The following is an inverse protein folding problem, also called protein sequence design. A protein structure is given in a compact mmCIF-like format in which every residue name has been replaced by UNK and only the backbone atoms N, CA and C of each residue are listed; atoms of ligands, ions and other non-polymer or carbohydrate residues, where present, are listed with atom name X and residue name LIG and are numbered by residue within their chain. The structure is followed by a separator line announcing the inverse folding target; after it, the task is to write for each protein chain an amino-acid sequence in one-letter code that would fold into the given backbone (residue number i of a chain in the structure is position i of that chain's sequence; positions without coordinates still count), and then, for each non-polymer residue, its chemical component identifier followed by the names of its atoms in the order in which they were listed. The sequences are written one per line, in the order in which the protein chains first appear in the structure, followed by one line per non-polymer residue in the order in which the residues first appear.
data_IF_883553445411
#
_entry.id   IF_883553445411
#
_cell.length_a   1.000
_cell.length_b   1.000
_cell.length_c   1.000
_cell.angle_alpha   90.00
_cell.angle_beta   90.00
_cell.angle_gamma   90.00
#
_symmetry.space_group_name_H-M   'P 1'
#
loop_
_entity.id
_entity.type
_entity.pdbx_description
1 polymer ?
#
# COMPACT_ATOMS: atom_id res chain seq x y z
N UNK A 1 -18.58 -22.62 -12.17
CA UNK A 1 -18.10 -22.13 -10.68
C UNK A 1 -16.67 -21.66 -10.85
N UNK A 2 -15.56 -20.82 -10.60
CA UNK A 2 -14.69 -20.19 -10.60
C UNK A 2 -13.76 -20.94 -9.96
N UNK A 3 -12.66 -21.31 -9.54
CA UNK A 3 -11.64 -21.56 -8.97
C UNK A 3 -11.07 -20.18 -7.83
N UNK A 4 -11.16 -18.92 -8.39
CA UNK A 4 -11.09 -17.57 -7.47
C UNK A 4 -12.00 -16.77 -7.95
N UNK A 5 -12.66 -16.51 -6.92
CA UNK A 5 -13.31 -15.56 -6.66
C UNK A 5 -12.49 -14.02 -6.00
N UNK A 6 -12.00 -12.77 -6.91
CA UNK A 6 -11.08 -12.04 -6.22
C UNK A 6 -11.97 -10.94 -6.34
N UNK A 7 -12.41 -9.88 -5.18
CA UNK A 7 -12.85 -8.56 -4.68
C UNK A 7 -11.75 -7.65 -4.28
N UNK A 8 -11.96 -6.58 -5.31
CA UNK A 8 -10.75 -5.24 -5.74
C UNK A 8 -10.00 -5.66 -6.80
N UNK A 9 -9.40 -5.20 -7.46
CA UNK A 9 -8.52 -5.21 -8.28
C UNK A 9 -7.47 -4.14 -8.19
N UNK A 10 -7.07 -3.76 -6.56
CA UNK A 10 -5.90 -2.92 -6.68
C UNK A 10 -4.88 -3.84 -6.79
N UNK A 11 -4.00 -3.47 -6.54
CA UNK A 11 -2.12 -3.65 -6.30
C UNK A 11 -1.79 -5.49 -6.19
N UNK A 12 -2.92 -5.55 -4.88
CA UNK A 12 -2.97 -6.98 -4.12
C UNK A 12 -3.82 -8.04 -5.22
N UNK A 13 -4.96 -7.61 -5.46
CA UNK A 13 -5.88 -8.50 -5.98
C UNK A 13 -5.66 -8.86 -7.67
N UNK A 14 -4.82 -7.43 -8.31
CA UNK A 14 -4.44 -7.85 -9.42
C UNK A 14 -3.28 -8.62 -9.65
N UNK A 15 -2.98 -8.25 -8.90
CA UNK A 15 -1.37 -9.46 -8.58
C UNK A 15 -1.37 -10.86 -8.36
N UNK A 16 -2.74 -11.30 -7.19
CA UNK A 16 -3.14 -12.38 -7.31
C UNK A 16 -3.80 -13.06 -8.55
N UNK A 17 -4.57 -12.00 -8.69
CA UNK A 17 -5.73 -12.69 -10.13
C UNK A 17 -4.67 -13.19 -10.98
N UNK A 18 -3.17 -12.59 -11.41
CA UNK A 18 -2.56 -12.58 -12.43
C UNK A 18 -2.25 -14.51 -12.24
N UNK A 19 -1.19 -14.22 -11.07
CA UNK A 19 -0.29 -15.19 -10.79
C UNK A 19 -1.33 -16.49 -10.26
N UNK A 20 -2.26 -17.03 -9.96
CA UNK A 20 -3.47 -17.92 -9.98
C UNK A 20 -4.04 -18.11 -11.39
N UNK A 21 -4.08 -17.15 -12.04
CA UNK A 21 -4.21 -17.42 -13.76
C UNK A 21 -3.01 -18.10 -14.68
N UNK A 22 -1.85 -17.41 -13.97
CA UNK A 22 -0.48 -17.83 -14.96
C UNK A 22 -0.36 -19.68 -14.06
N UNK A 23 -0.88 -20.39 -13.23
CA UNK A 23 -0.75 -21.05 -12.99
C UNK A 23 -2.38 -22.47 -13.55
N UNK A 24 -3.31 -21.70 -14.18
CA UNK A 24 -4.35 -22.15 -15.03
C UNK A 24 -5.66 -22.45 -13.98
N UNK A 25 -5.76 -21.35 -13.11
CA UNK A 25 -6.81 -21.68 -12.59
C UNK A 25 -7.99 -20.67 -13.04
N UNK A 26 -9.44 -20.99 -12.93
CA UNK A 26 -10.07 -20.41 -13.61
C UNK A 26 -10.60 -19.27 -12.29
N UNK A 27 -9.83 -18.15 -12.80
CA UNK A 27 -10.34 -16.72 -11.75
C UNK A 27 -11.33 -15.67 -12.38
N UNK A 28 -11.99 -15.47 -11.70
CA UNK A 28 -12.86 -13.97 -11.93
C UNK A 28 -12.38 -12.74 -10.49
N UNK A 29 -12.95 -11.50 -11.32
CA UNK A 29 -12.19 -10.27 -10.46
C UNK A 29 -13.11 -9.66 -10.42
N UNK A 30 -13.20 -8.81 -9.82
CA UNK A 30 -14.24 -7.38 -9.37
C UNK A 30 -13.86 -6.40 -9.15
N UNK A 31 -13.98 -5.17 -9.96
CA UNK A 31 -13.45 -4.00 -9.22
C UNK A 31 -15.15 -3.29 -9.25
N UNK A 32 -15.14 -2.31 -8.23
CA UNK A 32 -16.02 -1.60 -8.16
C UNK A 32 -16.41 -0.29 -8.74
N UNK A 33 -15.31 0.41 -9.21
CA UNK A 33 -14.85 1.18 -9.78
C UNK A 33 -14.69 1.45 -11.07
N UNK A 34 -13.83 2.29 -11.85
CA UNK A 34 -12.97 2.39 -13.18
C UNK A 34 -11.83 1.95 -12.33
N UNK A 35 -10.57 1.47 -12.80
CA UNK A 35 -9.69 0.98 -12.49
C UNK A 35 -8.29 2.07 -12.18
N UNK A 36 -8.39 2.28 -10.65
CA UNK A 36 -7.19 3.17 -10.27
C UNK A 36 -7.54 4.46 -10.08
N UNK A 37 -9.49 4.60 -10.03
CA UNK A 37 -9.98 5.76 -9.27
C UNK A 37 -11.30 5.17 -8.55
N UNK A 38 -11.28 6.04 -6.97
CA UNK A 38 -10.48 7.24 -6.74
C UNK A 38 -9.12 7.00 -6.64
N UNK A 39 -8.06 8.22 -6.63
CA UNK A 39 -7.06 8.04 -6.29
C UNK A 39 -6.84 8.65 -4.52
N UNK A 40 -6.44 7.05 -3.94
CA UNK A 40 -6.09 7.74 -2.70
C UNK A 40 -4.78 7.05 -1.95
N UNK A 41 -3.85 7.03 -2.88
CA UNK A 41 -2.55 6.42 -2.53
C UNK A 41 -1.51 7.75 -3.59
N UNK A 42 -0.43 7.76 -2.94
CA UNK A 42 0.94 8.59 -3.57
C UNK A 42 1.26 8.16 -4.20
N UNK A 43 1.52 6.51 -5.14
CA UNK A 43 2.19 6.23 -5.97
C UNK A 43 4.24 6.56 -5.47
N UNK A 44 4.35 6.86 -4.47
CA UNK A 44 5.40 6.70 -3.97
C UNK A 44 6.19 5.77 -3.42
N UNK A 45 7.05 4.43 -4.16
CA UNK A 45 7.18 3.28 -4.31
C UNK A 45 8.78 3.18 -4.28
N UNK A 46 9.41 2.01 -3.40
CA UNK A 46 10.43 1.22 -3.99
C UNK A 46 10.70 0.88 -5.19
N UNK A 47 11.90 0.77 -5.09
CA UNK A 47 12.30 0.25 -6.29
C UNK A 47 11.93 -1.06 -7.10
N UNK A 48 11.57 -1.79 -5.48
CA UNK A 48 11.62 -2.93 -5.70
C UNK A 48 9.74 -3.36 -6.50
N UNK A 49 9.32 -2.16 -6.92
CA UNK A 49 7.56 -2.39 -7.36
C UNK A 49 8.13 -2.68 -8.77
N UNK A 50 8.75 -2.76 -9.68
CA UNK A 50 9.60 -2.92 -11.18
C UNK A 50 9.50 -4.32 -10.92
N UNK A 51 9.80 -5.06 -10.02
CA UNK A 51 9.54 -6.95 -9.38
C UNK A 51 8.36 -6.84 -10.26
N UNK A 52 7.38 -6.25 -10.01
CA UNK A 52 5.75 -6.63 -10.31
C UNK A 52 5.04 -6.41 -11.38
N UNK A 53 5.81 -4.95 -12.01
CA UNK A 53 4.95 -4.56 -13.26
C UNK A 53 5.95 -4.68 -14.38
N UNK A 54 5.22 -5.14 -15.95
CA UNK A 54 5.84 -5.72 -17.05
C UNK A 54 7.05 -4.59 -17.92
N UNK A 55 8.34 -4.93 -18.16
CA UNK A 55 9.58 -3.52 -18.75
C UNK A 55 8.45 -2.89 -19.50
N UNK A 56 7.86 -2.96 -20.10
CA UNK A 56 7.82 -2.38 -21.11
C UNK A 56 6.55 -1.23 -20.85
N UNK A 57 6.16 -1.37 -19.56
CA UNK A 57 5.34 -0.03 -18.94
C UNK A 57 5.92 0.69 -18.28
N UNK A 58 7.35 0.46 -17.77
CA UNK A 58 7.91 1.26 -16.81
C UNK A 58 8.27 2.22 -16.64
N UNK A 59 8.75 3.07 -18.31
CA UNK A 59 8.68 4.29 -18.64
C UNK A 59 7.75 4.96 -18.55
N UNK A 60 6.42 4.34 -19.23
CA UNK A 60 5.11 5.24 -18.86
C UNK A 60 4.51 5.38 -17.34
N UNK A 61 5.35 4.77 -16.52
CA UNK A 61 4.52 4.71 -14.82
C UNK A 61 5.66 5.67 -14.23
N UNK A 62 7.08 5.51 -14.95
CA UNK A 62 7.76 6.33 -14.17
C UNK A 62 7.59 8.03 -14.14
N UNK A 63 7.27 8.70 -13.15
CA UNK A 63 7.79 9.69 -12.74
C UNK A 63 8.56 10.83 -12.12
N UNK A 64 9.17 10.14 -11.49
CA UNK A 64 10.49 10.65 -10.73
C UNK A 64 11.51 9.99 -9.82
N UNK A 65 12.67 10.17 -9.85
CA UNK A 65 13.81 9.68 -8.92
C UNK A 65 13.82 10.29 -7.90
N UNK A 66 13.71 9.32 -6.80
CA UNK A 66 13.62 9.92 -5.51
C UNK A 66 15.24 8.93 -4.45
N UNK A 67 16.12 9.86 -4.29
CA UNK A 67 17.46 9.45 -3.53
C UNK A 67 17.55 9.72 -1.99
N UNK A 68 16.40 10.59 -1.40
CA UNK A 68 16.59 10.57 0.10
C UNK A 68 15.16 11.60 0.54
N UNK A 69 15.25 11.54 1.89
CA UNK A 69 13.97 12.27 2.37
C UNK A 69 14.96 13.42 3.51
N UNK A 70 14.22 14.60 3.64
CA UNK A 70 14.50 15.55 4.71
C UNK A 70 13.33 15.48 5.97
N UNK A 71 13.60 15.12 6.83
CA UNK A 71 12.91 15.04 7.92
C UNK A 71 12.89 16.38 8.36
N UNK A 72 11.73 17.39 9.01
CA UNK A 72 11.82 18.44 9.34
C UNK A 72 10.77 17.88 10.85
N UNK A 73 10.96 19.05 11.71
CA UNK A 73 10.40 18.46 13.32
C UNK A 73 9.97 19.74 13.28
N UNK A 74 9.39 20.87 12.39
CA UNK A 74 8.08 21.86 11.81
C UNK A 74 7.92 21.75 10.24
N UNK A 75 7.55 23.27 10.39
CA UNK A 75 6.88 23.41 9.18
C UNK A 75 7.89 23.42 7.64
N UNK A 76 7.18 23.66 7.03
CA UNK A 76 8.16 24.12 5.14
C UNK A 76 9.72 24.99 5.83
N UNK A 77 9.25 25.43 6.77
CA UNK A 77 10.69 26.75 6.45
C UNK A 77 11.79 25.82 7.58
N UNK A 78 11.67 24.81 8.39
CA UNK A 78 12.33 24.40 9.71
C UNK A 78 12.96 23.77 9.05
N UNK A 79 14.70 24.02 9.78
CA UNK A 79 15.84 22.88 9.33
C UNK A 79 15.58 21.67 8.81
N UNK A 80 16.24 20.88 7.59
CA UNK A 80 15.87 20.07 7.46
C UNK A 80 17.00 18.90 8.03
N UNK A 81 16.48 17.37 8.29
CA UNK A 81 17.51 16.66 8.30
C UNK A 81 17.75 15.81 7.43
N UNK A 82 18.72 15.58 6.11
CA UNK A 82 18.40 14.54 5.38
C UNK A 82 18.92 13.19 5.36
N UNK A 83 18.48 12.60 5.13
CA UNK A 83 18.63 10.80 4.67
C UNK A 83 18.58 10.35 3.40
N UNK A 84 19.59 10.43 2.89
CA UNK A 84 19.97 9.77 1.46
C UNK A 84 21.42 8.64 1.22
N UNK A 85 20.91 8.24 -0.01
CA UNK A 85 21.56 7.18 -0.55
C UNK A 85 22.07 8.42 -2.33
N UNK A 86 23.57 7.63 -2.64
CA UNK A 86 23.49 8.73 -4.01
C UNK A 86 23.19 8.08 -5.10
N UNK A 87 22.37 6.79 -4.88
CA UNK A 87 22.07 5.88 -6.29
C UNK A 87 20.17 6.24 -5.51
N UNK A 88 19.08 6.08 -6.43
CA UNK A 88 17.91 6.07 -6.44
C UNK A 88 17.32 5.08 -5.19
N UNK A 89 16.55 5.40 -4.37
CA UNK A 89 15.94 4.35 -3.68
C UNK A 89 14.44 4.47 -3.65
N UNK A 90 13.89 5.10 -4.36
CA UNK A 90 12.27 5.04 -4.53
C UNK A 90 12.43 5.72 -5.66
N UNK A 91 11.20 5.53 -6.13
CA UNK A 91 10.41 6.68 -7.52
C UNK A 91 8.87 7.09 -7.16
N UNK A 92 8.73 7.87 -7.61
CA UNK A 92 7.37 8.54 -7.70
C UNK A 92 6.83 7.70 -9.29
N UNK A 93 5.21 7.19 -9.12
CA UNK A 93 5.09 6.69 -10.26
C UNK A 93 3.66 7.41 -10.20
N UNK A 94 2.73 6.79 -11.92
CA UNK A 94 1.51 7.28 -12.00
C UNK A 94 0.62 6.47 -11.60
N UNK A 95 0.18 6.41 -10.39
CA UNK A 95 -0.75 5.17 -9.64
C UNK A 95 -1.74 4.48 -9.93
N UNK A 96 -2.59 5.56 -10.85
CA UNK A 96 -3.77 5.41 -11.89
C UNK A 96 -3.24 4.19 -12.71
N UNK A 97 -2.38 4.49 -13.60
CA UNK A 97 -1.44 3.86 -14.70
C UNK A 97 -1.31 2.64 -14.19
N UNK A 98 -0.23 2.21 -12.96
CA UNK A 98 0.24 1.39 -12.36
C UNK A 98 -1.08 0.55 -11.87
N UNK A 99 -1.99 0.74 -11.34
CA UNK A 99 -3.58 -0.06 -11.38
C UNK A 99 -4.06 -0.93 -12.58
N UNK A 100 -4.08 -0.39 -14.07
CA UNK A 100 -4.23 -0.41 -14.88
C UNK A 100 -3.74 -1.49 -15.99
N UNK A 101 -2.36 -1.03 -15.86
CA UNK A 101 -1.10 -1.85 -16.13
C UNK A 101 -1.50 -3.31 -15.11
N UNK A 102 -1.24 -3.38 -13.93
CA UNK A 102 -1.51 -4.48 -13.25
C UNK A 102 -2.67 -5.67 -13.53
N UNK A 103 -3.82 -4.85 -13.74
CA UNK A 103 -4.97 -5.51 -14.04
C UNK A 103 -4.88 -6.06 -15.18
N UNK A 104 -4.30 -5.23 -16.70
CA UNK A 104 -4.33 -6.04 -17.96
C UNK A 104 -3.08 -7.47 -17.89
N UNK A 105 -2.09 -6.78 -17.32
CA UNK A 105 -1.48 -8.22 -17.19
C UNK A 105 -2.44 -9.33 -16.21
N UNK A 106 -2.97 -9.59 -15.52
CA UNK A 106 -4.40 -10.26 -14.98
C UNK A 106 -5.07 -10.47 -16.17
N UNK A 107 -5.38 -9.82 -16.97
CA UNK A 107 -6.15 -10.36 -18.19
C UNK A 107 -5.47 -11.01 -19.24
N UNK A 108 -4.22 -10.66 -19.36
CA UNK A 108 -3.37 -11.16 -20.16
C UNK A 108 -2.98 -12.51 -20.11
N UNK A 109 -3.19 -12.97 -18.28
CA UNK A 109 -2.82 -14.06 -18.12
C UNK A 109 -4.01 -15.23 -17.74
N UNK A 110 -4.93 -14.63 -18.32
CA UNK A 110 -6.38 -15.34 -18.27
C UNK A 110 -7.35 -15.24 -17.12
N UNK A 111 -7.26 -13.94 -16.10
CA UNK A 111 -8.12 -13.94 -15.19
C UNK A 111 -9.26 -13.03 -16.53
N UNK A 112 -10.62 -13.24 -15.77
CA UNK A 112 -11.72 -12.37 -16.24
C UNK A 112 -11.88 -10.72 -15.05
N UNK A 113 -11.62 -9.91 -15.51
CA UNK A 113 -11.06 -8.90 -14.47
C UNK A 113 -12.35 -8.33 -15.09
N UNK A 114 -13.43 -7.80 -14.45
CA UNK A 114 -14.83 -7.14 -14.57
C UNK A 114 -14.88 -5.69 -13.65
N UNK A 115 -14.52 -4.10 -14.10
CA UNK A 115 -14.78 -2.94 -13.76
C UNK A 115 -15.96 -2.68 -14.13
N UNK A 116 -16.41 -1.79 -12.67
CA UNK A 116 -18.16 -1.12 -12.00
C UNK A 116 -18.51 -2.77 -12.10
N UNK A 117 -18.13 -3.57 -11.42
CA UNK A 117 -19.20 -4.77 -10.77
C UNK A 117 -18.70 -4.83 -9.37
N UNK A 118 -19.92 -4.49 -8.64
CA UNK A 118 -19.64 -4.45 -7.24
C UNK A 118 -20.07 -5.54 -6.23
N UNK A 119 -19.54 -6.14 -5.84
CA UNK A 119 -19.61 -7.30 -4.69
C UNK A 119 -20.44 -6.66 -3.73
N UNK A 120 -21.18 -6.95 -3.50
CA UNK A 120 -22.48 -6.56 -2.49
C UNK A 120 -22.67 -7.76 -1.17
N UNK A 121 -22.53 -9.13 -1.57
CA UNK A 121 -22.66 -10.08 -0.30
C UNK A 121 -22.18 -11.27 -1.17
N UNK A 122 -21.35 -11.71 0.38
CA UNK A 122 -20.29 -12.68 -0.01
C UNK A 122 -20.71 -13.66 1.11
N UNK A 123 -20.92 -15.41 0.56
CA UNK A 123 -21.89 -16.33 1.69
C UNK A 123 -20.86 -17.18 2.01
N UNK A 124 -19.94 -17.83 2.79
CA UNK A 124 -19.10 -18.58 2.40
C UNK A 124 -19.96 -19.87 2.97
N UNK A 125 -19.78 -21.08 2.58
CA UNK A 125 -20.33 -22.14 2.43
C UNK A 125 -19.42 -23.48 2.80
N UNK A 126 -19.68 -24.73 3.02
CA UNK A 126 -18.72 -25.62 3.64
C UNK A 126 -17.75 -26.09 2.49
N UNK A 127 -18.46 -25.97 1.17
CA UNK A 127 -17.87 -26.74 -0.70
C UNK A 127 -17.72 -25.50 -1.52
N UNK A 128 -18.22 -24.14 -1.52
CA UNK A 128 -17.74 -22.96 -2.00
C UNK A 128 -18.29 -21.88 -1.20
N UNK A 129 -18.17 -20.94 -2.14
CA UNK A 129 -18.39 -18.96 -1.52
C UNK A 129 -19.56 -18.71 -2.55
N UNK A 130 -20.41 -18.25 -2.23
CA UNK A 130 -21.12 -17.66 -3.73
C UNK A 130 -21.42 -16.06 -3.12
N UNK A 131 -21.16 -15.28 -4.14
CA UNK A 131 -21.17 -13.95 -3.92
C UNK A 131 -22.47 -13.51 -4.88
N UNK A 132 -23.19 -11.93 -4.44
CA UNK A 132 -24.01 -11.52 -5.19
C UNK A 132 -22.99 -10.30 -6.19
N UNK A 133 -23.00 -9.91 -7.23
CA UNK A 133 -22.53 -9.05 -7.90
C UNK A 133 -23.92 -7.73 -8.69
N UNK A 134 -23.45 -6.46 -8.46
CA UNK A 134 -24.05 -5.56 -9.03
C UNK A 134 -23.37 -5.35 -9.92
N UNK A 135 -23.65 -5.41 -11.12
CA UNK A 135 -22.94 -4.81 -13.09
C UNK A 135 -23.54 -3.53 -13.12
N UNK A 136 -23.40 -2.90 -14.02
CA UNK A 136 -23.89 -1.85 -14.55
C UNK A 136 -25.36 -1.96 -15.19
N UNK A 137 -25.57 -3.45 -15.71
CA UNK A 137 -26.72 -3.49 -16.17
C UNK A 137 -27.64 -4.49 -15.28
N UNK A 138 -26.96 -5.40 -14.79
CA UNK A 138 -28.23 -6.47 -13.69
C UNK A 138 -27.47 -6.61 -12.87
N UNK A 139 -27.91 -7.33 -11.37
CA UNK A 139 -27.14 -8.07 -10.29
C UNK A 139 -27.56 -9.48 -10.19
N UNK A 140 -25.87 -10.30 -10.73
CA UNK A 140 -25.97 -11.73 -10.74
C UNK A 140 -24.87 -12.08 -9.71
N UNK A 141 -25.46 -13.49 -9.10
CA UNK A 141 -24.92 -14.42 -8.45
C UNK A 141 -23.68 -15.24 -9.11
N UNK A 142 -22.36 -15.10 -8.38
CA UNK A 142 -20.95 -16.38 -8.91
C UNK A 142 -20.95 -16.95 -7.69
N UNK A 143 -20.36 -18.38 -7.39
CA UNK A 143 -19.61 -19.27 -7.08
C UNK A 143 -18.33 -19.04 -7.08
N UNK A 144 -17.59 -19.69 -6.74
CA UNK A 144 -16.05 -19.84 -6.44
C UNK A 144 -15.57 -20.89 -5.22
N UNK A 145 -14.94 -21.60 -5.90
CA UNK A 145 -13.93 -22.37 -4.33
C UNK A 145 -13.50 -21.75 -3.28
N UNK A 146 -11.94 -20.69 -3.60
CA UNK A 146 -12.00 -19.68 -2.61
C UNK A 146 -12.37 -17.88 -3.07
N UNK A 147 -12.72 -17.12 -2.37
CA UNK A 147 -12.81 -16.14 -1.98
C UNK A 147 -11.52 -15.27 -1.85
N UNK A 148 -11.12 -14.28 -2.41
CA UNK A 148 -10.00 -13.38 -2.13
C UNK A 148 -10.18 -11.86 -1.55
N UNK A 149 -10.39 -11.46 -0.39
CA UNK A 149 -10.60 -10.10 -0.02
C UNK A 149 -9.58 -9.48 0.13
N UNK A 150 -9.27 -8.40 -1.59
CA UNK A 150 -8.43 -7.31 -1.80
C UNK A 150 -8.91 -5.89 -1.75
N UNK A 151 -10.46 -5.77 -1.15
CA UNK A 151 -11.15 -4.70 -1.44
C UNK A 151 -11.04 -3.45 -0.76
N UNK A 152 -9.79 -3.41 0.03
CA UNK A 152 -9.47 -2.17 0.31
C UNK A 152 -9.58 -1.97 2.20
N UNK A 153 -9.30 -0.85 3.00
CA UNK A 153 -9.16 -1.26 4.15
C UNK A 153 -10.55 -1.09 5.03
N UNK A 154 -11.68 -0.87 4.06
CA UNK A 154 -13.14 -1.18 4.62
C UNK A 154 -13.61 -2.09 3.89
N UNK A 155 -12.96 -3.38 4.22
CA UNK A 155 -13.51 -4.66 3.57
C UNK A 155 -15.32 -5.35 3.68
N UNK A 156 -15.30 -5.40 2.82
CA UNK A 156 -17.20 -6.16 3.01
C UNK A 156 -16.71 -7.25 3.26
N UNK A 157 -15.45 -8.32 2.55
CA UNK A 157 -15.23 -9.65 2.34
C UNK A 157 -14.68 -9.65 3.85
N UNK A 158 -13.82 -9.02 4.35
CA UNK A 158 -13.76 -9.11 5.73
C UNK A 158 -14.69 -9.44 6.78
N UNK A 159 -15.50 -8.78 6.83
CA UNK A 159 -17.01 -8.25 7.49
C UNK A 159 -17.95 -9.29 7.50
N UNK A 160 -17.78 -10.12 5.77
CA UNK A 160 -18.80 -11.23 5.44
C UNK A 160 -18.58 -12.52 6.07
N UNK A 161 -16.79 -12.69 6.04
CA UNK A 161 -16.37 -13.97 6.68
C UNK A 161 -15.85 -13.61 8.04
N UNK A 162 -16.44 -12.88 8.95
CA UNK A 162 -16.29 -12.40 10.25
C UNK A 162 -14.86 -12.38 10.73
N UNK A 163 -13.79 -12.03 9.84
CA UNK A 163 -12.55 -11.84 10.07
C UNK A 163 -12.20 -10.60 10.91
N UNK A 164 -11.67 -10.58 11.93
CA UNK A 164 -10.89 -9.37 12.90
C UNK A 164 -10.55 -8.20 11.64
N UNK A 165 -10.60 -6.94 12.08
CA UNK A 165 -10.22 -5.83 11.90
C UNK A 165 -8.66 -5.86 12.08
N UNK A 166 -7.68 -4.80 11.53
CA UNK A 166 -6.47 -4.41 11.79
C UNK A 166 -6.37 -3.92 12.85
N UNK A 167 -5.60 -3.61 13.48
CA UNK A 167 -5.31 -2.89 15.06
C UNK A 167 -5.73 -1.41 15.00
N UNK A 168 -5.31 -0.89 14.02
CA UNK A 168 -5.78 0.77 14.00
C UNK A 168 -5.61 0.66 12.39
N UNK A 169 -6.57 2.18 12.07
CA UNK A 169 -7.22 2.87 10.98
C UNK A 169 -6.77 4.22 10.81
N UNK A 170 -5.47 4.88 10.44
CA UNK A 170 -5.12 6.53 10.20
C UNK A 170 -6.08 6.96 8.93
N UNK A 171 -6.47 7.97 9.26
CA UNK A 171 -7.09 8.78 8.13
C UNK A 171 -5.96 9.71 7.51
N UNK A 172 -5.91 9.54 6.15
CA UNK A 172 -5.57 10.28 5.17
C UNK A 172 -5.98 11.20 4.69
N UNK A 173 -5.37 12.31 3.92
CA UNK A 173 -5.43 13.21 2.85
C UNK A 173 -4.25 13.53 1.98
N UNK A 174 -4.85 13.98 0.98
CA UNK A 174 -3.38 14.58 0.06
C UNK A 174 -4.41 15.16 -1.15
N UNK A 175 -3.02 15.76 -2.11
CA UNK A 175 -3.59 16.72 -2.87
C UNK A 175 -2.58 16.83 -3.86
N UNK A 176 -2.35 17.71 -5.14
CA UNK A 176 -1.62 17.54 -6.13
C UNK A 176 -1.73 19.33 -6.64
N UNK A 177 -0.16 19.73 -6.24
CA UNK A 177 0.27 20.73 -7.12
C UNK A 177 0.59 20.62 -8.60
N UNK A 178 -0.20 20.93 -9.92
CA UNK A 178 0.38 20.49 -10.89
C UNK A 178 1.50 21.11 -11.55
N UNK A 179 2.54 22.14 -10.79
CA UNK A 179 3.89 23.03 -11.02
C UNK A 179 5.04 21.59 -11.00
N UNK A 180 5.33 21.38 -12.26
CA UNK A 180 6.66 20.14 -12.20
C UNK A 180 7.83 20.54 -11.20
N UNK A 181 8.42 19.68 -10.34
CA UNK A 181 9.35 19.46 -9.72
C UNK A 181 9.72 18.27 -9.73
N UNK A 182 11.24 18.44 -10.12
CA UNK A 182 12.46 17.31 -10.44
C UNK A 182 13.18 17.17 -9.29
N UNK A 183 12.98 17.70 -8.05
CA UNK A 183 13.61 17.33 -6.88
C UNK A 183 13.73 16.11 -6.15
N UNK A 184 14.88 15.42 -6.19
CA UNK A 184 15.13 13.93 -6.13
C UNK A 184 14.60 13.66 -4.26
N UNK A 185 14.57 15.01 -3.46
CA UNK A 185 14.32 14.31 -2.02
C UNK A 185 12.45 14.41 -1.90
N UNK A 186 12.43 13.72 -0.80
CA UNK A 186 10.70 13.81 -0.44
C UNK A 186 10.95 15.01 0.96
N UNK A 187 9.90 15.36 1.08
CA UNK A 187 10.16 16.16 2.74
C UNK A 187 8.83 15.43 3.66
N UNK A 188 9.54 14.93 4.92
CA UNK A 188 8.76 14.77 5.23
C UNK A 188 8.46 15.39 6.64
N UNK A 189 7.58 16.14 7.20
CA UNK A 189 6.89 16.84 8.65
C UNK A 189 6.81 15.93 9.80
N UNK A 190 6.98 15.82 10.88
CA UNK A 190 6.83 15.52 11.74
C UNK A 190 6.08 16.14 13.24
N UNK A 191 5.41 16.88 12.33
CA UNK A 191 4.28 17.72 13.30
C UNK A 191 2.83 16.89 13.35
N UNK A 192 2.54 15.96 12.77
CA UNK A 192 1.43 15.40 12.82
C UNK A 192 1.87 14.23 14.14
N UNK A 193 0.83 14.40 15.20
CA UNK A 193 0.57 13.09 16.21
C UNK A 193 1.08 11.80 15.69
N UNK A 194 1.61 10.73 16.06
CA UNK A 194 1.88 9.50 15.55
C UNK A 194 2.18 8.99 14.21
N UNK A 195 2.18 10.09 13.40
CA UNK A 195 2.93 9.81 12.31
C UNK A 195 3.49 11.48 11.24
N UNK A 196 2.92 11.72 10.53
CA UNK A 196 3.58 12.85 9.54
C UNK A 196 2.79 13.25 8.30
N UNK A 197 3.68 14.37 7.93
CA UNK A 197 3.05 15.39 6.46
C UNK A 197 4.21 15.07 5.63
N UNK A 198 4.03 14.70 4.70
CA UNK A 198 4.96 14.87 3.40
C UNK A 198 4.85 15.89 1.90
N UNK A 199 5.86 15.92 1.18
CA UNK A 199 5.98 16.36 0.17
C UNK A 199 6.43 15.37 -0.55
N UNK A 200 6.40 15.44 -2.10
CA UNK A 200 6.80 14.02 -3.04
C UNK A 200 6.66 14.76 -4.40
N UNK A 201 8.23 15.46 -4.75
CA UNK A 201 8.06 15.57 -6.16
C UNK A 201 7.68 14.29 -7.09
N UNK A 202 7.53 14.54 -7.95
CA UNK A 202 6.61 13.92 -8.95
C UNK A 202 6.97 14.43 -10.30
N UNK A 203 8.39 14.57 -10.53
CA UNK A 203 8.57 15.29 -11.96
C UNK A 203 7.84 16.26 -12.86
N UNK A 204 7.44 15.94 -14.02
CA UNK A 204 5.93 16.60 -14.73
C UNK A 204 4.63 16.34 -14.37
N UNK A 205 4.44 15.46 -13.37
CA UNK A 205 3.53 14.87 -12.78
C UNK A 205 3.29 16.18 -11.24
N UNK A 206 4.19 17.33 -11.67
CA UNK A 206 3.70 18.07 -10.11
C UNK A 206 4.63 17.78 -8.85
N UNK A 207 3.74 18.30 -7.78
CA UNK A 207 4.27 18.31 -6.57
C UNK A 207 2.98 17.33 -6.02
N UNK A 208 3.15 16.51 -5.19
CA UNK A 208 2.20 15.79 -4.09
C UNK A 208 2.55 16.43 -2.36
N UNK A 209 1.68 16.33 -1.54
CA UNK A 209 1.19 17.32 -0.64
C UNK A 209 0.18 16.41 0.23
N UNK A 210 0.92 15.37 1.30
CA UNK A 210 -0.01 14.99 2.11
C UNK A 210 0.14 14.78 3.87
N UNK A 211 -0.86 13.91 4.28
CA UNK A 211 -0.89 14.17 5.62
C UNK A 211 -1.60 12.41 6.40
N UNK A 212 -0.92 11.64 6.88
CA UNK A 212 -2.21 10.91 7.68
C UNK A 212 -1.84 11.05 9.23
N UNK A 213 -3.00 11.10 10.07
CA UNK A 213 -3.46 10.87 11.16
C UNK A 213 -4.15 9.73 11.74
N UNK A 214 -3.68 9.65 13.36
CA UNK A 214 -4.52 8.73 14.41
C UNK A 214 -5.82 9.33 14.25
N UNK A 215 -6.96 8.59 14.54
CA UNK A 215 -8.86 8.89 14.69
C UNK A 215 -8.41 9.53 16.18
N UNK A 216 -9.89 10.89 15.57
CA UNK A 216 -9.77 11.61 15.95
C UNK A 216 -9.28 13.08 16.27
N UNK A 217 -8.05 13.02 15.08
CA UNK A 217 -7.17 14.33 14.71
C UNK A 217 -8.06 15.08 13.94
N UNK A 218 -7.82 16.13 13.92
CA UNK A 218 -8.47 17.21 12.64
C UNK A 218 -7.55 17.51 11.47
N UNK A 219 -8.04 16.59 10.33
CA UNK A 219 -7.23 16.17 9.45
C UNK A 219 -7.37 16.91 7.88
N UNK A 220 -8.56 17.48 7.89
CA UNK A 220 -8.79 18.50 6.82
C UNK A 220 -7.77 20.16 7.46
N UNK A 221 -8.15 20.65 8.83
CA UNK A 221 -7.12 21.55 9.13
C UNK A 221 -5.67 21.30 9.29
N UNK A 222 -5.30 20.52 9.58
CA UNK A 222 -3.85 20.30 9.32
C UNK A 222 -3.33 19.81 8.07
N UNK A 223 -4.25 19.53 7.13
CA UNK A 223 -4.16 19.71 5.78
C UNK A 223 -3.65 21.25 4.96
N UNK A 224 -4.82 21.84 5.53
CA UNK A 224 -5.03 23.04 5.26
C UNK A 224 -3.79 23.77 5.84
N UNK A 225 -3.46 24.08 7.04
CA UNK A 225 -1.85 23.80 7.31
C UNK A 225 -0.62 23.62 6.66
N UNK A 226 -0.42 22.62 6.33
CA UNK A 226 0.56 22.24 5.53
C UNK A 226 0.34 22.81 3.92
N UNK A 227 -0.59 22.74 3.37
CA UNK A 227 -0.94 23.48 1.76
C UNK A 227 -0.02 25.39 2.50
N UNK A 228 -1.04 26.07 3.49
CA UNK A 228 -0.43 27.13 2.96
C UNK A 228 0.57 27.10 3.74
N UNK A 229 1.91 26.59 4.43
CA UNK A 229 3.06 26.63 4.76
C UNK A 229 4.08 26.44 3.58
N UNK A 230 3.38 25.90 2.77
CA UNK A 230 4.14 25.65 1.57
C UNK A 230 3.52 26.55 0.56
N UNK A 231 2.92 27.23 0.85
CA UNK A 231 2.21 28.84 -0.02
C UNK A 231 1.74 28.33 -1.41
N UNK A 232 1.41 27.47 -1.78
CA UNK A 232 0.99 26.58 -3.02
C UNK A 232 -0.66 26.49 -3.30
N UNK A 233 -0.88 26.31 -4.33
CA UNK A 233 -2.64 26.14 -4.69
C UNK A 233 -2.72 24.26 -4.90
N UNK A 234 -3.64 23.66 -4.24
CA UNK A 234 -3.71 22.52 -4.92
C UNK A 234 -4.99 22.07 -5.09
N UNK A 235 -5.14 20.99 -6.12
CA UNK A 235 -5.84 20.49 -6.63
C UNK A 235 -6.75 18.98 -6.76
N UNK A 236 -7.12 18.30 -7.19
CA UNK A 236 -7.85 17.11 -6.71
C UNK A 236 -7.53 16.40 -5.00
N UNK A 237 -7.96 16.95 -4.24
CA UNK A 237 -8.07 16.73 -2.92
C UNK A 237 -8.38 15.26 -2.57
N UNK A 238 -8.06 14.34 -2.22
CA UNK A 238 -8.58 12.97 -2.06
C UNK A 238 -8.14 12.51 -0.23
N UNK A 239 -9.13 11.96 0.23
CA UNK A 239 -8.68 11.23 1.93
C UNK A 239 -9.11 9.65 1.86
N UNK A 240 -8.33 8.78 2.74
CA UNK A 240 -8.31 7.59 2.44
C UNK A 240 -8.09 6.87 4.19
N UNK A 241 -8.53 6.08 3.95
CA UNK A 241 -8.05 5.24 5.25
C UNK A 241 -6.82 4.41 5.09
N UNK A 242 -5.62 4.18 5.93
CA UNK A 242 -4.72 3.14 5.85
C UNK A 242 -4.73 2.46 7.34
N UNK A 243 -4.53 1.13 6.73
CA UNK A 243 -4.89 -0.07 7.96
C UNK A 243 -3.56 -0.41 8.49
N UNK A 244 -3.30 -0.35 9.67
CA UNK A 244 -1.88 -0.53 10.34
C UNK A 244 -2.56 -1.90 10.96
N UNK A 245 -1.31 -2.48 11.44
CA UNK A 245 -1.21 -3.83 12.04
C UNK A 245 -2.09 -4.23 11.69
N UNK A 246 -1.97 -5.81 10.82
CA UNK A 246 -2.82 -6.91 10.39
C UNK A 246 -3.11 -7.78 11.56
N UNK A 247 -4.52 -8.27 11.29
CA UNK A 247 -4.90 -8.91 13.03
C UNK A 247 -4.37 -10.42 13.30
N UNK A 248 -4.98 -10.93 14.31
CA UNK A 248 -4.47 -12.20 13.73
C UNK A 248 -4.69 -13.46 13.04
N UNK A 249 -5.69 -13.31 12.33
CA UNK A 249 -5.59 -14.06 11.34
C UNK A 249 -6.67 -13.48 10.05
N UNK A 250 -6.00 -14.05 8.70
CA UNK A 250 -6.58 -13.19 7.91
C UNK A 250 -7.13 -13.87 6.68
N UNK A 251 -7.54 -15.37 7.40
CA UNK A 251 -8.15 -16.22 6.66
C UNK A 251 -9.05 -16.93 7.55
N UNK A 252 -10.23 -17.51 6.81
CA UNK A 252 -11.50 -18.26 7.23
C UNK A 252 -11.65 -19.28 6.69
N UNK A 253 -12.36 -20.07 6.66
CA UNK A 253 -12.64 -21.59 5.96
C UNK A 253 -12.31 -22.01 4.21
N UNK A 254 -13.02 -20.35 3.26
CA UNK A 254 -13.10 -20.54 1.82
C UNK A 254 -12.27 -19.11 1.42
N UNK A 255 -12.07 -18.27 2.17
CA UNK A 255 -11.66 -17.08 1.99
C UNK A 255 -10.77 -16.33 2.67
N UNK A 256 -9.76 -15.48 2.25
CA UNK A 256 -8.30 -14.73 2.29
C UNK A 256 -9.09 -13.17 2.05
N UNK A 257 -7.43 -12.74 2.79
CA UNK A 257 -7.29 -11.12 2.52
C UNK A 257 -6.11 -11.16 2.38
N UNK A 258 -5.76 -9.43 1.34
CA UNK A 258 -4.82 -9.24 0.61
C UNK A 258 -4.75 -8.04 0.95
N UNK A 259 -3.65 -7.40 0.65
CA UNK A 259 -3.00 -5.74 1.44
C UNK A 259 -4.16 -5.25 1.93
N UNK A 260 -4.42 -3.99 1.99
CA UNK A 260 -5.16 -3.35 2.88
C UNK A 260 -6.36 -4.03 3.52
N UNK A 261 -6.92 -4.77 3.28
CA UNK A 261 -8.51 -5.39 3.67
C UNK A 261 -7.45 -6.23 4.40
N UNK A 262 -5.80 -6.84 4.79
CA UNK A 262 -5.28 -8.22 5.42
C UNK A 262 -4.69 -6.86 6.20
N UNK A 263 -4.51 -5.25 6.17
CA UNK A 263 -3.90 -4.68 6.90
C UNK A 263 -2.56 -4.82 6.87
N UNK A 264 -1.70 -5.52 5.22
CA UNK A 264 -0.95 -5.78 4.96
C UNK A 264 0.06 -4.17 4.32
N UNK A 265 0.06 -3.84 5.28
CA UNK A 265 0.90 -2.16 4.83
C UNK A 265 1.80 -1.71 6.16
N UNK A 266 3.05 -1.00 5.63
CA UNK A 266 4.40 -0.58 6.70
C UNK A 266 3.67 0.27 7.76
N UNK A 267 3.96 -0.14 8.83
CA UNK A 267 3.36 0.52 10.07
C UNK A 267 3.74 1.81 10.11
N UNK A 268 5.40 2.14 9.86
CA UNK A 268 6.04 3.27 10.03
C UNK A 268 5.79 4.86 8.70
N UNK A 269 5.46 4.27 7.43
CA UNK A 269 5.32 4.66 6.41
C UNK A 269 3.48 4.46 5.53
N UNK A 270 2.75 4.09 5.95
CA UNK A 270 1.43 3.84 5.09
C UNK A 270 1.33 3.04 4.22
N UNK A 271 2.78 2.74 3.49
CA UNK A 271 2.42 2.15 1.94
C UNK A 271 2.24 0.58 2.21
N UNK A 272 1.00 -0.02 1.67
CA UNK A 272 1.10 -1.47 1.10
C UNK A 272 0.95 -1.84 0.30
N UNK A 273 1.26 -0.72 -1.19
CA UNK A 273 1.83 -2.04 -2.42
C UNK A 273 2.54 -2.99 -2.66
N UNK A 274 3.78 -2.71 -2.22
CA UNK A 274 4.65 -3.91 -1.94
C UNK A 274 4.19 -4.66 -1.11
N UNK A 275 3.80 -4.45 0.11
CA UNK A 275 3.69 -5.49 0.95
C UNK A 275 2.24 -6.56 0.53
N UNK A 276 1.22 -5.88 -0.28
CA UNK A 276 0.00 -6.72 -0.64
C UNK A 276 0.33 -7.82 -1.76
N UNK A 277 1.04 -7.19 -2.94
CA UNK A 277 1.41 -7.72 -3.43
C UNK A 277 2.68 -9.14 -3.21
N UNK A 278 3.26 -8.75 -2.43
CA UNK A 278 4.51 -9.90 -1.39
C UNK A 278 3.59 -11.20 -1.28
N UNK A 279 1.90 -10.28 0.17
CA UNK A 279 1.43 -11.49 0.56
C UNK A 279 0.21 -12.00 -1.21
N UNK A 280 0.08 -11.50 -2.14
CA UNK A 280 -0.72 -12.16 -3.19
C UNK A 280 0.05 -12.66 -4.15
N UNK A 281 1.83 -13.09 -4.13
CA UNK A 281 2.38 -13.94 -4.63
C UNK A 281 2.45 -15.45 -3.55
N UNK A 282 2.84 -14.94 -2.42
CA UNK A 282 2.55 -16.01 -0.80
C UNK A 282 1.56 -16.60 -1.14
N UNK A 283 0.33 -16.35 -1.47
CA UNK A 283 -1.31 -16.66 -1.66
C UNK A 283 -0.81 -17.39 -2.66
N UNK A 284 -0.58 -17.26 -3.97
CA UNK A 284 -0.56 -17.75 -5.33
C UNK A 284 0.32 -18.55 -5.34
N UNK A 285 1.37 -18.79 -4.37
CA UNK A 285 2.14 -20.26 -4.17
C UNK A 285 1.77 -21.28 -3.55
N UNK A 286 0.77 -20.56 -2.53
CA UNK A 286 0.79 -21.35 -1.02
C UNK A 286 -1.03 -22.53 -1.46
N UNK A 287 -1.77 -21.50 -1.90
CA UNK A 287 -3.22 -21.89 -2.53
C UNK A 287 -3.80 -23.29 -2.96
N UNK A 288 -4.26 -24.15 -3.09
CA UNK A 288 -5.12 -24.88 -3.90
C UNK A 288 -6.68 -25.06 -3.50
N UNK A 289 -6.93 -24.53 -4.33
CA UNK A 289 -8.91 -24.22 -4.53
C UNK A 289 -9.66 -25.12 -3.82
N UNK A 290 -9.12 -26.42 -4.16
CA UNK A 290 -9.39 -27.84 -4.41
C UNK A 290 -9.37 -28.79 -2.72
N UNK A 291 -8.50 -28.00 -1.87
CA UNK A 291 -7.59 -28.34 -0.36
C UNK A 291 -7.91 -26.78 0.25
N UNK A 292 -8.99 -26.52 1.02
CA UNK A 292 -8.88 -25.44 1.42
C UNK A 292 -7.80 -25.23 3.08
N UNK A 293 -7.93 -26.31 2.98
CA UNK A 293 -6.67 -26.98 4.25
C UNK A 293 -5.06 -25.89 3.95
N UNK A 294 -4.89 -25.25 2.85
CA UNK A 294 -3.64 -24.70 2.46
C UNK A 294 -3.80 -23.20 2.74
N UNK A 295 -4.79 -22.77 2.88
CA UNK A 295 -5.00 -21.29 3.43
C UNK A 295 -4.56 -20.85 4.88
N UNK A 296 -4.07 -21.74 5.62
CA UNK A 296 -2.80 -21.83 7.14
C UNK A 296 -1.58 -21.83 6.16
N UNK A 297 -0.78 -22.18 5.12
CA UNK A 297 -0.02 -22.19 4.38
C UNK A 297 0.42 -20.60 4.41
N UNK A 298 -0.69 -20.06 3.08
CA UNK A 298 -0.63 -18.95 2.61
C UNK A 298 -0.89 -17.99 4.31
N UNK A 299 -1.39 -18.19 5.85
CA UNK A 299 -1.60 -17.75 6.52
C UNK A 299 0.16 -17.50 7.37
N UNK A 300 1.10 -18.07 7.05
CA UNK A 300 2.46 -18.90 7.19
C UNK A 300 3.11 -17.99 6.36
N UNK A 301 2.95 -17.85 5.60
CA UNK A 301 3.82 -17.63 4.57
C UNK A 301 4.42 -15.98 4.16
N UNK A 302 3.04 -15.68 4.45
CA UNK A 302 3.26 -13.87 4.63
C UNK A 302 3.74 -13.47 5.45
N UNK A 303 2.89 -13.89 6.82
CA UNK A 303 4.10 -13.58 7.98
C UNK A 303 5.68 -13.90 8.34
N UNK A 304 5.90 -14.89 7.40
CA UNK A 304 7.22 -15.55 7.67
C UNK A 304 8.14 -14.50 6.42
N UNK A 305 7.66 -14.00 5.54
CA UNK A 305 8.43 -12.89 4.78
C UNK A 305 8.14 -11.33 5.22
N UNK A 306 6.75 -10.88 5.91
CA UNK A 306 6.88 -9.82 6.25
C UNK A 306 6.46 -9.45 7.40
N UNK A 307 6.82 -10.06 8.59
CA UNK A 307 6.09 -9.83 10.03
C UNK A 307 7.22 -9.37 10.58
N UNK A 308 8.59 -9.73 10.54
CA UNK A 308 9.97 -9.32 10.81
C UNK A 308 10.20 -7.41 10.18
N UNK A 309 9.22 -7.48 9.72
CA UNK A 309 9.60 -5.74 9.01
C UNK A 309 8.58 -5.24 9.39
N UNK A 310 7.28 -5.81 9.56
CA UNK A 310 6.02 -4.86 10.03
C UNK A 310 6.39 -4.65 11.65
N UNK A 311 6.54 -6.24 12.42
CA UNK A 311 7.05 -5.65 13.98
C UNK A 311 8.11 -4.56 14.22
N UNK A 312 9.34 -4.39 13.47
CA UNK A 312 10.06 -3.54 13.26
C UNK A 312 9.88 -1.97 12.89
N UNK A 313 8.42 -2.01 11.87
CA UNK A 313 7.88 -0.90 11.52
C UNK A 313 6.78 -0.41 12.28
N UNK A 314 6.64 -1.19 13.44
CA UNK A 314 6.36 -0.60 14.73
C UNK A 314 6.79 0.54 16.13
N UNK A 315 7.91 -0.10 15.98
CA UNK A 315 9.00 -0.06 16.56
C UNK A 315 9.53 1.68 16.36
N UNK A 316 9.74 1.47 14.70
CA UNK A 316 10.33 2.82 14.10
C UNK A 316 9.18 3.94 14.35
N UNK A 317 7.95 3.52 13.90
CA UNK A 317 6.69 4.60 14.30
C UNK A 317 6.84 4.95 15.34
N UNK A 318 7.19 4.62 16.66
CA UNK A 318 6.87 4.93 17.84
C UNK A 318 8.06 6.33 18.42
N UNK A 319 9.13 6.55 17.33
CA UNK A 319 10.17 7.58 17.09
C UNK A 319 9.53 8.87 16.88
N UNK A 320 8.12 8.86 15.73
CA UNK A 320 7.05 9.78 15.63
C UNK A 320 6.82 10.47 16.90
N UNK A 321 6.38 9.97 17.86
CA UNK A 321 6.20 10.10 19.21
C UNK A 321 6.94 10.41 20.85
N UNK A 322 8.34 10.31 19.85
CA UNK A 322 9.14 10.95 20.95
C UNK A 322 9.62 12.54 21.51
N UNK A 323 9.89 12.60 22.45
CA UNK A 323 9.59 13.98 22.98
C UNK A 323 10.74 15.11 21.40
N UNK A 324 10.67 16.06 21.04
CA UNK A 324 11.50 17.00 20.32
C UNK A 324 12.63 17.03 20.48
N UNK A 325 13.00 17.07 21.47
CA UNK A 325 14.76 17.22 22.18
C UNK A 325 15.35 15.74 21.65
N UNK A 326 14.59 14.61 21.44
CA UNK A 326 15.23 13.27 21.63
C UNK A 326 15.07 13.14 19.91
N UNK A 327 14.23 13.35 19.09
CA UNK A 327 13.83 13.55 17.77
C UNK A 327 15.20 14.34 16.80
N UNK A 328 14.93 14.86 17.46
CA UNK A 328 16.65 16.42 17.57
C UNK A 328 17.97 15.71 17.42
N UNK A 329 17.90 14.86 18.39
CA UNK A 329 19.22 14.37 18.82
C UNK A 329 19.68 13.28 17.92
N UNK A 330 18.34 12.47 17.64
CA UNK A 330 18.34 11.19 16.36
C UNK A 330 18.67 12.11 15.46
N UNK A 331 18.15 12.91 15.09
CA UNK A 331 17.91 13.00 13.25
C UNK A 331 19.60 13.87 12.80
N UNK A 332 19.93 14.17 14.05
CA UNK A 332 21.20 15.08 13.94
C UNK A 332 22.27 13.79 14.28
N UNK A 333 22.27 12.90 14.70
CA UNK A 333 23.39 11.74 15.07
C UNK A 333 23.10 10.71 14.03
N UNK A 334 21.79 10.47 13.19
CA UNK A 334 21.46 10.10 11.78
C UNK A 334 21.65 10.16 10.38
N UNK A 335 21.41 11.55 10.58
CA UNK A 335 21.16 11.93 9.36
C UNK A 335 22.71 11.89 8.53
N UNK A 336 22.43 11.97 7.11
CA UNK A 336 23.59 11.68 5.84
C UNK A 336 23.67 10.95 4.85
N UNK A 337 24.27 9.84 4.78
CA UNK A 337 24.36 9.25 3.94
C UNK A 337 23.92 7.76 4.55
N UNK A 338 22.70 6.86 3.86
CA UNK A 338 22.49 5.93 4.52
C UNK A 338 22.15 4.38 3.74
N UNK A 339 22.32 3.81 4.54
CA UNK A 339 22.16 1.93 3.79
C UNK A 339 20.93 1.30 3.87
N UNK A 340 20.10 2.19 4.91
CA UNK A 340 18.80 1.50 4.96
C UNK A 340 17.57 1.24 3.70
N UNK A 341 16.98 0.22 3.47
CA UNK A 341 16.14 0.06 2.66
C UNK A 341 14.50 0.42 3.18
N UNK A 342 13.99 1.38 2.16
CA UNK A 342 12.45 1.70 2.22
C UNK A 342 11.67 1.28 3.22
N UNK A 343 11.27 -0.52 2.54
CA UNK A 343 10.44 -1.01 2.21
C UNK A 343 10.90 -2.45 3.50
N UNK A 344 12.22 -2.57 4.14
CA UNK A 344 12.48 -3.32 4.83
C UNK A 344 13.69 -2.73 5.90
N UNK A 345 12.51 -2.20 7.14
CA UNK A 345 13.62 -1.63 8.45
C UNK A 345 14.18 -2.25 8.75
N UNK A 346 14.12 -3.98 8.86
CA UNK A 346 15.41 -4.48 9.29
C UNK A 346 16.74 -4.41 8.78
N UNK A 347 16.75 -3.82 7.31
CA UNK A 347 17.97 -3.14 7.54
C UNK A 347 18.86 -2.37 7.90
N UNK A 348 17.56 -1.50 8.41
CA UNK A 348 18.82 -0.59 9.64
C UNK A 348 20.04 -1.65 10.58
N UNK A 349 19.89 -2.72 10.88
CA UNK A 349 20.94 -3.39 11.50
C UNK A 349 21.58 -4.38 10.55
N UNK A 350 21.43 -4.13 9.25
CA UNK A 350 22.52 -5.10 8.51
C UNK A 350 24.25 -3.99 8.66
N UNK A 351 25.03 -5.09 8.23
CA UNK A 351 26.63 -4.68 8.20
C UNK A 351 26.67 -3.23 7.46
N UNK A 352 26.05 -3.33 6.10
CA UNK A 352 26.47 -1.65 5.59
C UNK A 352 25.79 -0.83 5.98
N UNK A 353 24.65 -0.52 7.16
CA UNK A 353 24.80 0.31 7.82
C UNK A 353 25.64 1.01 9.35
N UNK A 354 25.65 -0.54 9.93
CA UNK A 354 26.93 -0.01 10.53
C UNK A 354 28.15 0.46 9.87
N UNK A 355 28.47 0.36 9.03
CA UNK A 355 29.91 1.21 8.22
C UNK A 355 29.24 1.55 7.79
N UNK A 356 28.06 2.68 6.98
CA UNK A 356 27.76 3.95 6.72
C UNK A 356 27.92 4.75 7.94
N UNK A 357 27.32 4.28 8.74
CA UNK A 357 27.31 4.89 10.53
C UNK A 357 28.83 5.17 11.14
N UNK A 358 30.00 4.53 9.96
CA UNK A 358 31.33 4.54 11.09
C UNK A 358 32.25 5.63 9.95
N UNK A 359 31.79 5.92 8.41
CA UNK A 359 32.26 6.71 7.91
C UNK A 359 31.91 8.39 8.22
#
# INVERSE_FOLDING_TARGET
MYDFAVVGVGPAGARFARRAAEQGYDVVAFESGELGKPLACSGHVSLDVWEFVPDEHREALFQNEIRGARFHLGGADSPAHPFYKHDAISNAVDRVQLDRVLADAARDAGADVREQHTVTEVTEHRDRVDLTVRGPEETFDVSAKLVAGSDGPQSRVREALGLPEPDEFLHGALAFDPEPDHEDFVDVHLTVPEFFAWRIPRGEGGVEYGLAAAPGEDVPGRFDDLVADYGVDVEHRCSGVIPIGPPDTVTSHRGFLLGDAAGQTKPFTGGGIRYGMTAADAAARELDPDRPGTLAGYERAWRDELGRDIALGHLVRKGYSMPEPVQKAGMKLFSGEIAVHMDQPTSLFSLDQVRALLR
#
